data_IF_704738215982
#
_entry.id   IF_704738215982
#
_cell.length_a   1.000
_cell.length_b   1.000
_cell.length_c   1.000
_cell.angle_alpha   90.00
_cell.angle_beta   90.00
_cell.angle_gamma   90.00
#
_symmetry.space_group_name_H-M   'P 1'
#
loop_
_entity.id
_entity.type
_entity.pdbx_description
1 polymer ?
#
# COMPACT_ATOMS: atom_id res chain seq x y z
N UNK A 1 -4.37 1.54 -39.18
CA UNK A 1 -3.49 2.66 -37.92
C UNK A 1 -3.87 2.30 -36.53
N UNK A 2 -5.22 2.65 -36.43
CA UNK A 2 -5.76 2.27 -34.59
C UNK A 2 -5.19 1.25 -33.95
N UNK A 3 -4.96 -0.42 -34.96
CA UNK A 3 -4.33 -1.49 -33.88
C UNK A 3 -2.53 -1.35 -34.07
N UNK A 4 -2.53 -0.55 -34.72
CA UNK A 4 -0.40 -0.56 -34.63
C UNK A 4 -0.50 0.69 -33.30
N UNK A 5 -1.23 1.66 -33.38
CA UNK A 5 -1.55 2.62 -32.12
C UNK A 5 -2.04 2.04 -31.01
N UNK A 6 -2.51 1.26 -30.83
CA UNK A 6 -2.73 0.27 -29.73
C UNK A 6 -1.10 -0.17 -29.05
N UNK A 7 -1.27 -1.12 -29.97
CA UNK A 7 0.06 -2.13 -30.21
C UNK A 7 1.08 -1.13 -29.51
N UNK A 8 1.52 -0.36 -29.82
CA UNK A 8 2.50 0.48 -29.58
C UNK A 8 2.44 1.20 -27.80
N UNK A 9 1.00 1.83 -27.70
CA UNK A 9 1.03 2.03 -27.04
C UNK A 9 0.94 1.17 -25.55
N UNK A 10 0.30 -0.19 -25.79
CA UNK A 10 0.72 -0.87 -24.79
C UNK A 10 2.50 -1.43 -24.70
N UNK A 11 3.16 -1.47 -25.36
CA UNK A 11 4.39 -1.69 -25.55
C UNK A 11 5.18 -0.36 -24.75
N UNK A 12 4.34 0.56 -24.89
CA UNK A 12 5.74 1.66 -24.12
C UNK A 12 4.86 1.61 -22.75
N UNK A 13 3.56 1.23 -22.96
CA UNK A 13 2.79 1.05 -20.96
C UNK A 13 3.80 -0.13 -20.36
N UNK A 14 4.20 -0.84 -21.39
CA UNK A 14 4.60 -2.15 -20.34
C UNK A 14 6.07 -1.72 -19.63
N UNK A 15 6.43 -1.26 -21.16
CA UNK A 15 8.08 -0.20 -20.47
C UNK A 15 8.16 0.73 -19.69
N UNK A 16 6.85 1.43 -19.63
CA UNK A 16 7.04 2.17 -18.40
C UNK A 16 7.33 1.30 -16.97
N UNK A 17 5.95 0.62 -17.16
CA UNK A 17 5.81 -0.45 -15.98
C UNK A 17 6.89 -1.23 -15.37
N UNK A 18 7.69 -1.97 -16.31
CA UNK A 18 8.66 -2.06 -16.08
C UNK A 18 9.97 -1.45 -15.63
N UNK A 19 9.99 -0.01 -15.80
CA UNK A 19 10.81 0.69 -15.51
C UNK A 19 10.60 1.20 -13.89
N UNK A 20 9.44 0.85 -13.33
CA UNK A 20 8.66 1.09 -12.18
C UNK A 20 7.75 -0.13 -11.19
N UNK A 21 8.35 -1.96 -11.66
CA UNK A 21 7.67 -2.69 -11.07
C UNK A 21 7.43 -3.17 -9.65
N UNK A 22 7.98 -1.18 -9.26
CA UNK A 22 6.94 -1.67 -7.64
C UNK A 22 6.08 -0.70 -6.83
N UNK A 23 5.40 0.14 -8.00
CA UNK A 23 3.99 0.29 -7.83
C UNK A 23 3.19 -0.43 -7.66
N UNK A 24 2.73 -0.56 -5.83
CA UNK A 24 1.45 -1.95 -5.55
C UNK A 24 0.83 -1.72 -6.32
N UNK A 25 0.72 -2.67 -7.09
CA UNK A 25 -1.23 -2.73 -7.64
C UNK A 25 -2.50 -2.19 -6.38
N UNK A 26 -3.89 -2.00 -6.70
CA UNK A 26 -5.02 -1.82 -6.17
C UNK A 26 -4.91 -2.64 -5.01
N UNK A 27 -4.54 -3.77 -5.45
CA UNK A 27 -5.35 -4.97 -4.57
C UNK A 27 -4.26 -5.00 -3.43
N UNK A 28 -2.44 -4.59 -3.44
CA UNK A 28 -1.76 -4.56 -2.77
C UNK A 28 -1.83 -3.93 -1.98
N UNK A 29 -2.10 -2.59 -2.14
CA UNK A 29 -2.44 -1.30 -1.58
C UNK A 29 -3.60 -1.61 -0.65
N UNK A 30 -4.48 -2.19 -0.97
CA UNK A 30 -5.33 -2.33 0.21
C UNK A 30 -5.04 -3.92 1.18
N UNK A 31 -4.32 -4.55 0.94
CA UNK A 31 -3.93 -5.43 1.66
C UNK A 31 -2.81 -5.05 2.73
N UNK A 32 -2.27 -3.72 2.48
CA UNK A 32 -1.61 -2.82 3.54
C UNK A 32 -0.09 -3.88 3.43
N UNK A 33 -0.10 -4.58 2.43
CA UNK A 33 2.15 -4.88 2.09
C UNK A 33 2.27 -3.39 0.72
N UNK A 34 2.94 -2.65 1.95
CA UNK A 34 4.21 -2.00 0.88
C UNK A 34 5.39 -3.02 0.98
N UNK A 35 5.29 -3.21 -0.16
CA UNK A 35 6.63 -3.74 -0.76
C UNK A 35 7.59 -3.25 0.10
N UNK A 36 8.91 -4.12 0.61
CA UNK A 36 10.33 -3.57 1.45
C UNK A 36 10.13 -2.62 0.35
N UNK A 37 10.74 -1.09 0.43
CA UNK A 37 10.58 0.06 -0.65
C UNK A 37 12.68 -0.41 -0.72
N UNK A 38 12.59 -1.24 -1.68
CA UNK A 38 14.07 -1.28 -2.13
C UNK A 38 14.79 -0.46 -2.77
N UNK A 39 15.22 0.90 -2.72
CA UNK A 39 15.13 1.79 -3.72
C UNK A 39 14.23 2.81 -3.96
N UNK A 40 14.23 4.06 -3.02
CA UNK A 40 13.79 5.35 -3.51
C UNK A 40 14.16 5.29 -4.81
N UNK A 41 13.40 5.09 -5.91
CA UNK A 41 13.26 5.01 -6.99
C UNK A 41 13.63 6.82 -7.22
N UNK A 42 14.85 6.92 -8.33
CA UNK A 42 15.31 8.66 -8.26
C UNK A 42 14.17 9.01 -9.20
N UNK A 43 14.45 10.85 -8.66
CA UNK A 43 13.48 11.61 -9.44
C UNK A 43 13.26 11.43 -10.69
N UNK A 44 14.23 10.97 -11.44
CA UNK A 44 14.67 10.91 -12.96
C UNK A 44 14.13 9.67 -13.39
N UNK A 45 13.75 8.57 -12.76
CA UNK A 45 13.22 7.31 -13.37
C UNK A 45 12.05 7.61 -13.04
N UNK A 46 11.28 8.55 -12.01
CA UNK A 46 9.91 8.80 -11.93
C UNK A 46 9.63 9.50 -12.83
N UNK A 47 10.29 10.40 -13.75
CA UNK A 47 9.77 11.42 -14.97
C UNK A 47 10.15 10.59 -15.93
N UNK A 48 10.85 10.28 -16.30
CA UNK A 48 10.84 8.87 -17.49
C UNK A 48 9.52 8.21 -17.18
N UNK A 49 9.22 7.44 -16.20
CA UNK A 49 8.04 6.75 -16.00
C UNK A 49 6.66 7.71 -16.69
N UNK A 50 6.65 9.30 -16.07
CA UNK A 50 5.47 9.64 -16.27
C UNK A 50 5.62 10.23 -17.86
N UNK A 51 6.73 10.49 -18.56
CA UNK A 51 7.01 10.66 -19.98
C UNK A 51 6.57 9.85 -20.48
N UNK A 52 7.11 8.44 -20.59
CA UNK A 52 6.05 7.14 -21.43
C UNK A 52 4.91 6.84 -21.02
N UNK A 53 4.28 7.70 -20.08
CA UNK A 53 2.91 7.58 -19.39
C UNK A 53 2.46 8.12 -21.16
N UNK A 54 2.90 9.59 -20.74
CA UNK A 54 2.45 10.67 -21.60
C UNK A 54 2.65 10.56 -23.25
N UNK A 55 3.34 9.40 -23.37
CA UNK A 55 3.40 9.11 -24.92
C UNK A 55 2.43 8.34 -25.25
N UNK A 56 2.44 6.92 -24.22
CA UNK A 56 1.15 5.85 -24.24
C UNK A 56 -0.31 6.70 -24.55
N UNK A 57 -0.25 7.43 -23.20
CA UNK A 57 -1.85 8.42 -23.00
C UNK A 57 -2.08 8.74 -24.76
N UNK A 58 -1.58 9.76 -25.60
CA UNK A 58 -1.16 10.18 -26.63
C UNK A 58 -2.21 8.93 -27.60
N UNK A 59 -1.28 7.88 -27.93
CA UNK A 59 -1.60 6.86 -28.85
C UNK A 59 -2.78 6.09 -28.52
N UNK A 60 -3.28 6.12 -26.82
CA UNK A 60 -4.27 5.54 -26.98
C UNK A 60 -5.90 5.65 -26.78
N UNK A 61 -5.10 7.12 -27.01
CA UNK A 61 -6.65 8.16 -27.41
C UNK A 61 -6.99 7.95 -28.70
N UNK A 62 -6.28 7.84 -29.61
CA UNK A 62 -6.30 8.28 -30.95
C UNK A 62 -7.16 6.64 -31.20
N UNK A 63 -5.98 5.71 -30.87
CA UNK A 63 -7.05 4.46 -30.83
C UNK A 63 -8.14 3.95 -30.41
N UNK A 64 -8.42 4.84 -29.22
CA UNK A 64 -9.69 4.20 -28.55
C UNK A 64 -10.62 5.04 -28.92
N UNK A 65 -10.87 6.59 -30.12
CA UNK A 65 -11.57 6.99 -30.70
C UNK A 65 -11.84 6.39 -32.02
N UNK A 66 -11.13 5.58 -32.67
CA UNK A 66 -11.13 4.93 -33.51
C UNK A 66 -11.70 3.64 -33.67
N UNK A 67 -11.68 2.86 -32.11
CA UNK A 67 -12.30 1.90 -32.32
C UNK A 67 -13.39 1.65 -31.63
N UNK A 68 -13.72 3.67 -31.49
CA UNK A 68 -15.25 3.73 -30.74
C UNK A 68 -16.05 3.93 -32.20
N UNK A 69 -15.51 4.68 -33.29
CA UNK A 69 -16.43 4.60 -34.55
C UNK A 69 -16.91 3.38 -35.02
N UNK A 70 -15.79 2.63 -35.28
CA UNK A 70 -15.86 1.70 -35.37
C UNK A 70 -16.60 0.10 -34.83
N UNK A 71 -17.39 0.46 -33.52
CA UNK A 71 -17.96 -0.54 -32.58
C UNK A 71 -16.91 -1.47 -32.50
N UNK A 72 -15.60 -1.28 -32.50
CA UNK A 72 -14.85 -2.55 -32.24
C UNK A 72 -14.52 -2.85 -30.17
N UNK A 73 -14.66 -3.96 -30.30
CA UNK A 73 -14.40 -4.60 -28.60
C UNK A 73 -13.20 -3.79 -28.12
N UNK A 74 -12.15 -3.64 -29.18
CA UNK A 74 -10.63 -3.31 -28.74
C UNK A 74 -10.12 -1.61 -28.19
N UNK A 75 -11.99 -1.22 -28.05
CA UNK A 75 -12.44 0.12 -27.30
C UNK A 75 -11.57 0.24 -25.89
N UNK A 76 -11.83 -1.30 -25.47
CA UNK A 76 -11.62 -1.78 -23.71
C UNK A 76 -10.14 -1.96 -23.32
N UNK A 77 -9.19 -2.09 -24.22
CA UNK A 77 -8.28 -2.08 -24.44
C UNK A 77 -7.23 -1.23 -24.32
N UNK A 78 -7.98 -0.30 -25.47
CA UNK A 78 -7.32 0.97 -25.83
C UNK A 78 -8.06 1.88 -24.19
N UNK A 79 -9.29 1.92 -23.89
CA UNK A 79 -9.29 2.80 -22.88
C UNK A 79 -8.29 2.36 -21.04
N UNK A 80 -8.04 0.90 -21.19
CA UNK A 80 -7.09 0.56 -20.38
C UNK A 80 -5.94 1.04 -20.23
N UNK A 81 -5.14 0.85 -21.52
CA UNK A 81 -4.10 2.32 -21.18
C UNK A 81 -4.06 3.61 -21.42
N UNK A 82 -5.72 4.28 -21.51
CA UNK A 82 -5.53 5.82 -21.43
C UNK A 82 -5.56 5.76 -19.64
N UNK A 83 -6.13 4.69 -19.11
CA UNK A 83 -6.73 4.95 -17.68
C UNK A 83 -5.40 4.72 -16.61
N UNK A 84 -4.92 3.69 -17.37
CA UNK A 84 -3.39 3.13 -16.74
C UNK A 84 -2.06 4.36 -17.16
N UNK A 85 -2.15 5.11 -18.29
CA UNK A 85 -1.04 6.48 -18.04
C UNK A 85 -1.92 7.22 -17.62
N UNK A 86 -3.02 7.65 -17.28
CA UNK A 86 -3.46 9.03 -16.33
C UNK A 86 -3.36 8.71 -15.26
N UNK A 87 -3.47 7.10 -14.29
CA UNK A 87 -2.93 6.94 -13.06
C UNK A 87 -1.60 6.99 -12.67
N UNK A 88 -0.79 6.63 -13.98
CA UNK A 88 0.85 7.07 -13.85
C UNK A 88 1.33 8.29 -13.71
N UNK A 89 0.81 8.79 -14.20
CA UNK A 89 0.73 10.70 -13.97
C UNK A 89 0.07 11.47 -13.22
N UNK A 90 -0.40 10.42 -12.08
CA UNK A 90 -1.03 11.11 -10.53
C UNK A 90 -2.29 12.31 -11.39
N UNK A 91 -2.74 11.78 -12.38
CA UNK A 91 -3.90 12.45 -13.24
C UNK A 91 -5.20 11.31 -13.00
N UNK A 92 -5.72 11.38 -11.48
CA UNK A 92 -6.41 10.26 -11.27
C UNK A 92 -8.37 10.67 -11.07
N UNK A 93 -8.37 11.87 -11.67
CA UNK A 93 -9.58 12.46 -11.92
C UNK A 93 -9.84 12.07 -13.43
N UNK A 94 -9.00 12.40 -14.26
CA UNK A 94 -8.96 12.12 -15.53
C UNK A 94 -9.40 10.71 -16.26
N UNK A 95 -8.63 9.91 -15.42
CA UNK A 95 -8.65 8.49 -15.60
C UNK A 95 -9.83 8.34 -14.81
N UNK A 96 -10.36 8.60 -13.89
CA UNK A 96 -12.28 8.62 -13.45
C UNK A 96 -12.99 8.48 -14.38
N UNK A 97 -13.00 9.75 -15.04
CA UNK A 97 -13.54 10.79 -16.14
C UNK A 97 -13.55 9.51 -17.14
N UNK A 98 -12.78 8.88 -17.54
CA UNK A 98 -12.59 8.26 -18.79
C UNK A 98 -13.18 7.07 -18.65
N UNK A 99 -12.85 6.21 -17.44
CA UNK A 99 -13.63 5.06 -17.14
C UNK A 99 -15.15 5.32 -17.27
N UNK A 100 -15.64 6.48 -16.30
CA UNK A 100 -16.85 6.54 -16.28
C UNK A 100 -17.62 6.77 -17.20
N UNK A 101 -17.09 7.95 -18.55
CA UNK A 101 -17.63 8.31 -19.49
C UNK A 101 -17.52 7.09 -20.68
N UNK A 102 -16.59 6.20 -20.60
CA UNK A 102 -16.80 4.81 -21.18
C UNK A 102 -17.86 3.90 -20.35
N UNK A 103 -18.17 3.83 -19.49
CA UNK A 103 -18.96 2.63 -18.61
C UNK A 103 -20.55 3.31 -19.25
N UNK A 104 -20.86 4.53 -19.66
CA UNK A 104 -22.06 5.38 -19.62
C UNK A 104 -22.49 4.87 -21.19
N UNK A 105 -21.71 5.01 -21.89
CA UNK A 105 -21.73 4.54 -23.08
C UNK A 105 -21.36 3.04 -23.60
N UNK A 106 -21.12 2.28 -22.43
CA UNK A 106 -20.93 0.81 -22.39
C UNK A 106 -22.35 0.66 -22.75
N UNK A 107 -23.00 0.47 -21.43
CA UNK A 107 -24.28 0.63 -20.54
C UNK A 107 -25.13 0.32 -21.60
N UNK A 108 -25.17 1.95 -22.68
CA UNK A 108 -26.32 1.54 -23.95
C UNK A 108 -26.29 0.71 -24.37
N UNK A 109 -25.50 0.12 -24.83
CA UNK A 109 -25.31 -1.14 -26.41
C UNK A 109 -25.12 -2.41 -25.48
N UNK A 110 -25.60 -2.75 -24.43
CA UNK A 110 -25.91 -4.00 -23.48
C UNK A 110 -24.59 -5.02 -24.05
N UNK A 111 -23.15 -4.65 -24.02
CA UNK A 111 -22.37 -5.51 -23.75
C UNK A 111 -21.82 -5.56 -22.13
N UNK A 112 -22.55 -6.60 -21.78
CA UNK A 112 -22.03 -6.94 -20.19
C UNK A 112 -20.55 -7.24 -19.79
N UNK A 113 -19.80 -7.89 -21.04
CA UNK A 113 -18.25 -7.88 -20.66
C UNK A 113 -17.43 -6.65 -20.58
N UNK A 114 -17.54 -5.66 -21.53
CA UNK A 114 -17.39 -4.67 -21.38
C UNK A 114 -17.78 -3.60 -20.30
N UNK A 115 -18.51 -4.05 -19.94
CA UNK A 115 -19.45 -3.60 -19.00
C UNK A 115 -18.48 -3.79 -17.45
N UNK A 116 -18.23 -5.06 -17.02
CA UNK A 116 -18.08 -5.71 -16.25
C UNK A 116 -16.45 -5.53 -15.97
N UNK A 117 -15.72 -5.10 -16.91
CA UNK A 117 -13.80 -4.59 -17.13
C UNK A 117 -14.27 -3.21 -16.70
N UNK A 118 -15.16 -2.15 -17.52
CA UNK A 118 -15.01 -1.09 -17.60
C UNK A 118 -15.27 -1.14 -16.02
N UNK A 119 -16.34 -1.44 -15.55
CA UNK A 119 -16.41 -1.30 -13.66
C UNK A 119 -15.07 -1.36 -12.99
N UNK A 120 -14.72 -2.21 -13.59
CA UNK A 120 -13.34 -3.05 -12.57
C UNK A 120 -12.28 -1.90 -12.42
N UNK A 121 -12.35 -1.05 -13.80
CA UNK A 121 -11.53 -0.01 -14.20
C UNK A 121 -11.45 1.05 -13.28
N UNK A 122 -13.06 1.67 -13.37
CA UNK A 122 -13.43 2.40 -12.94
C UNK A 122 -13.38 2.44 -10.79
N UNK A 123 -13.69 1.28 -10.54
CA UNK A 123 -13.29 0.98 -8.64
C UNK A 123 -11.69 0.97 -8.43
N UNK A 124 -11.15 0.15 -9.45
CA UNK A 124 -9.40 0.80 -9.48
C UNK A 124 -9.27 2.29 -9.13
N UNK A 125 -9.60 2.90 -10.03
CA UNK A 125 -9.29 4.08 -10.09
C UNK A 125 -9.85 5.24 -8.80
N UNK A 126 -11.33 4.19 -8.22
CA UNK A 126 -12.09 4.91 -6.87
C UNK A 126 -11.05 4.68 -5.62
N UNK A 127 -10.73 3.60 -5.93
CA UNK A 127 -9.88 2.83 -4.65
C UNK A 127 -8.54 3.91 -4.38
N UNK A 128 -8.22 3.89 -5.61
CA UNK A 128 -6.74 5.34 -5.65
C UNK A 128 -7.03 6.07 -5.31
N UNK A 129 -8.01 6.89 -5.26
CA UNK A 129 -8.25 8.36 -5.21
C UNK A 129 -9.05 8.09 -3.55
N UNK A 130 -9.20 7.11 -3.06
CA UNK A 130 -9.49 6.97 -1.41
C UNK A 130 -11.84 6.69 -1.28
N UNK A 131 -11.65 7.23 -2.42
CA UNK A 131 -13.38 6.86 -2.43
C UNK A 131 -13.86 5.63 -2.70
N UNK A 132 -13.75 5.24 -1.26
CA UNK A 132 -14.08 3.45 -0.46
C UNK A 132 -15.94 3.47 -0.81
N UNK A 133 -16.65 3.91 -0.65
CA UNK A 133 -18.11 4.52 -0.74
C UNK A 133 -18.38 3.73 -2.22
N UNK A 134 -17.96 4.95 -3.20
CA UNK A 134 -18.31 4.58 -4.81
C UNK A 134 -17.91 3.35 -5.51
N UNK A 135 -16.17 3.07 -4.55
CA UNK A 135 -15.70 2.00 -5.04
C UNK A 135 -16.73 0.34 -4.39
N UNK A 136 -17.16 0.71 -3.79
CA UNK A 136 -17.56 -0.52 -2.83
C UNK A 136 -19.01 -0.18 -3.68
N UNK A 137 -19.45 0.48 -3.99
CA UNK A 137 -20.57 -0.20 -5.23
C UNK A 137 -20.36 -0.47 -6.11
N UNK A 138 -19.25 0.19 -6.91
CA UNK A 138 -18.62 -0.46 -8.55
C UNK A 138 -18.53 -1.46 -8.79
N UNK A 139 -17.42 -1.87 -7.23
CA UNK A 139 -17.38 -3.63 -7.16
C UNK A 139 -18.13 -4.86 -7.01
N UNK A 140 -19.04 -3.71 -6.48
CA UNK A 140 -20.71 -4.90 -6.39
C UNK A 140 -21.40 -5.20 -7.19
N UNK A 141 -21.59 -4.12 -8.49
CA UNK A 141 -22.16 -4.15 -9.65
C UNK A 141 -21.02 -4.82 -10.28
N UNK A 142 -20.13 -4.82 -10.48
CA UNK A 142 -18.88 -6.10 -11.16
C UNK A 142 -18.77 -7.48 -10.90
N UNK A 143 -19.43 -7.66 -9.75
CA UNK A 143 -19.22 -8.74 -8.94
C UNK A 143 -20.40 -9.40 -9.82
N UNK A 144 -21.73 -8.64 -9.90
CA UNK A 144 -22.63 -10.02 -10.17
C UNK A 144 -22.69 -10.01 -11.63
N UNK A 145 -22.04 -8.58 -12.99
CA UNK A 145 -21.95 -9.13 -13.64
C UNK A 145 -20.82 -10.02 -14.17
N UNK A 146 -19.73 -10.51 -13.26
CA UNK A 146 -18.70 -11.66 -13.78
C UNK A 146 -19.24 -12.90 -13.35
N UNK A 147 -20.41 -12.72 -12.25
CA UNK A 147 -21.11 -13.84 -11.89
C UNK A 147 -22.17 -14.53 -13.01
N UNK A 148 -22.72 -13.31 -13.53
CA UNK A 148 -23.71 -13.78 -14.77
C UNK A 148 -22.84 -14.12 -15.95
N UNK A 149 -21.84 -13.99 -16.08
CA UNK A 149 -20.98 -14.13 -17.48
C UNK A 149 -20.11 -15.52 -17.11
N UNK A 150 -20.10 -16.15 -16.00
CA UNK A 150 -19.40 -16.86 -15.35
C UNK A 150 -17.91 -17.30 -15.76
N UNK A 151 -17.42 -15.80 -15.17
CA UNK A 151 -16.27 -15.87 -15.56
C UNK A 151 -15.36 -15.54 -14.06
N UNK A 152 -14.92 -16.68 -13.32
CA UNK A 152 -14.58 -16.43 -12.75
C UNK A 152 -13.21 -15.99 -11.67
N UNK A 153 -12.24 -15.60 -12.70
CA UNK A 153 -11.29 -14.87 -12.76
C UNK A 153 -11.90 -13.17 -11.85
N UNK A 154 -12.67 -13.04 -13.07
CA UNK A 154 -13.11 -11.53 -12.36
C UNK A 154 -14.14 -11.73 -10.88
N UNK A 155 -14.41 -12.62 -11.10
CA UNK A 155 -15.45 -13.27 -9.60
C UNK A 155 -14.24 -13.10 -8.32
N UNK A 156 -13.16 -13.64 -8.68
CA UNK A 156 -11.91 -13.53 -7.55
C UNK A 156 -11.80 -12.09 -7.81
N UNK A 157 -11.38 -11.24 -8.00
CA UNK A 157 -10.66 -10.22 -8.08
C UNK A 157 -12.01 -9.24 -7.18
N UNK A 158 -12.94 -9.23 -7.60
CA UNK A 158 -13.85 -8.28 -7.44
C UNK A 158 -14.24 -8.52 -5.68
N UNK A 159 -14.41 -10.08 -5.81
CA UNK A 159 -14.39 -10.66 -3.76
C UNK A 159 -12.77 -9.83 -2.99
N UNK A 160 -11.88 -10.42 -3.65
CA UNK A 160 -10.75 -9.37 -3.22
C UNK A 160 -10.11 -8.06 -3.11
N UNK A 161 -10.61 -7.18 -3.93
CA UNK A 161 -10.54 -6.10 -3.55
C UNK A 161 -12.24 -5.32 -2.66
N UNK A 162 -13.15 -6.24 -2.82
CA UNK A 162 -13.79 -5.56 -1.85
C UNK A 162 -13.35 -6.12 -0.34
N UNK A 163 -13.03 -7.18 -0.37
CA UNK A 163 -12.30 -7.56 1.42
C UNK A 163 -11.57 -6.66 1.44
N UNK A 164 -10.28 -6.84 0.89
CA UNK A 164 -9.48 -5.06 0.94
C UNK A 164 -10.04 -3.76 1.41
N UNK A 165 -11.19 -3.54 0.83
CA UNK A 165 -12.13 -2.21 1.30
C UNK A 165 -12.44 -1.92 2.55
N UNK A 166 -13.21 -3.30 2.55
CA UNK A 166 -13.78 -3.85 3.90
C UNK A 166 -12.85 -3.72 5.37
N UNK A 167 -11.89 -4.25 4.99
CA UNK A 167 -10.68 -4.04 6.20
C UNK A 167 -9.98 -2.90 6.07
N UNK A 168 -9.75 -1.99 5.30
CA UNK A 168 -9.55 -0.71 5.42
C UNK A 168 -10.34 0.34 5.88
N UNK A 169 -12.05 -0.31 6.14
CA UNK A 169 -12.92 0.28 7.01
C UNK A 169 -13.02 -0.73 8.22
N UNK A 170 -11.82 -1.54 8.87
CA UNK A 170 -12.41 -1.85 10.19
C UNK A 170 -13.62 -3.17 9.86
N UNK A 171 -13.90 -3.44 8.91
CA UNK A 171 -14.83 -4.46 9.27
C UNK A 171 -14.57 -5.72 8.78
N UNK A 172 -13.97 -5.94 9.52
CA UNK A 172 -12.95 -7.46 9.53
C UNK A 172 -13.54 -8.98 9.39
N UNK A 173 -15.23 -8.79 10.22
CA UNK A 173 -15.69 -9.93 9.65
C UNK A 173 -16.54 -9.99 7.84
N UNK A 174 -16.55 -9.22 7.55
CA UNK A 174 -16.98 -9.46 6.17
C UNK A 174 -15.73 -9.28 5.35
N UNK A 175 -14.49 -8.62 5.64
CA UNK A 175 -13.57 -9.19 4.85
C UNK A 175 -12.88 -10.50 4.57
N UNK A 176 -12.67 -10.84 6.17
CA UNK A 176 -12.91 -12.59 6.35
C UNK A 176 -13.39 -13.42 5.35
N UNK A 177 -14.94 -12.93 5.48
CA UNK A 177 -15.98 -13.60 4.42
C UNK A 177 -15.45 -13.65 2.48
N UNK A 178 -15.32 -12.13 2.20
CA UNK A 178 -15.23 -11.97 1.04
C UNK A 178 -13.72 -13.02 0.59
N UNK A 179 -12.37 -12.23 1.39
CA UNK A 179 -11.33 -12.96 0.92
C UNK A 179 -11.81 -14.59 0.98
N UNK A 180 -12.70 -15.52 2.00
CA UNK A 180 -12.17 -16.99 2.07
C UNK A 180 -12.73 -16.93 0.72
N UNK A 181 -14.00 -16.51 0.12
CA UNK A 181 -14.44 -17.10 -1.11
C UNK A 181 -13.61 -17.21 -2.80
N UNK A 182 -12.80 -15.30 -2.32
CA UNK A 182 -11.69 -15.24 -3.43
C UNK A 182 -10.74 -16.44 -3.36
N UNK A 183 -10.09 -16.67 -2.10
CA UNK A 183 -9.19 -17.75 -1.83
C UNK A 183 -10.05 -19.33 -2.63
N UNK A 184 -10.98 -19.54 -2.29
CA UNK A 184 -11.46 -20.83 -3.36
C UNK A 184 -11.64 -20.67 -4.25
N UNK A 185 -12.18 -19.39 -5.07
CA UNK A 185 -11.81 -19.22 -6.52
C UNK A 185 -10.44 -19.38 -7.11
N UNK A 186 -9.55 -18.45 -6.00
CA UNK A 186 -8.36 -18.45 -7.05
C UNK A 186 -7.50 -19.70 -7.10
N UNK A 187 -7.55 -20.99 -5.94
CA UNK A 187 -7.48 -22.37 -5.55
C UNK A 187 -7.82 -23.01 -6.62
N UNK A 188 -9.22 -23.03 -7.01
CA UNK A 188 -9.69 -23.77 -8.10
C UNK A 188 -9.03 -23.62 -9.98
N UNK A 189 -8.58 -22.37 -9.96
CA UNK A 189 -8.43 -21.64 -10.95
C UNK A 189 -6.69 -21.92 -10.71
N UNK A 190 -6.03 -22.23 -10.03
CA UNK A 190 -4.18 -22.64 -9.60
C UNK A 190 -3.61 -21.50 -9.49
N UNK A 191 -4.15 -20.18 -9.50
CA UNK A 191 -3.94 -18.69 -9.07
C UNK A 191 -3.42 -19.16 -7.63
N UNK A 192 -2.12 -19.19 -7.36
CA UNK A 192 -1.12 -19.10 -6.14
C UNK A 192 -1.27 -17.86 -6.35
N UNK A 193 -1.00 -16.72 -7.06
CA UNK A 193 -0.47 -15.34 -6.60
C UNK A 193 -2.05 -14.70 -5.88
N UNK A 194 -3.00 -15.10 -6.68
CA UNK A 194 -4.77 -13.99 -6.10
C UNK A 194 -4.84 -14.48 -4.76
N UNK A 195 -4.62 -16.00 -4.81
CA UNK A 195 -4.19 -16.32 -3.29
C UNK A 195 -3.94 -16.10 -2.25
N UNK A 196 -2.28 -16.46 -2.40
CA UNK A 196 -1.27 -15.19 -1.28
C UNK A 196 -2.04 -13.95 -0.75
N UNK A 197 -2.70 -13.47 -1.96
CA UNK A 197 -2.86 -11.90 -1.44
C UNK A 197 -4.44 -11.81 -1.18
N UNK A 198 -5.54 -12.89 -1.06
CA UNK A 198 -6.32 -13.02 -0.46
C UNK A 198 -5.82 -13.46 1.06
N UNK A 199 -4.75 -14.63 1.65
CA UNK A 199 -4.81 -15.25 2.54
C UNK A 199 -3.64 -14.01 3.63
N UNK A 200 -3.16 -12.62 2.60
CA UNK A 200 -2.79 -11.47 3.27
C UNK A 200 -3.89 -10.93 4.09
N UNK A 201 -5.07 -10.74 3.25
CA UNK A 201 -5.89 -9.95 3.88
C UNK A 201 -6.74 -10.71 4.75
N UNK A 202 -6.88 -12.03 4.82
CA UNK A 202 -7.46 -13.18 6.07
C UNK A 202 -6.22 -12.55 7.22
N UNK A 203 -4.96 -13.12 7.17
CA UNK A 203 -4.32 -12.55 7.76
C UNK A 203 -3.58 -11.41 8.85
N UNK A 204 -4.07 -10.16 7.72
CA UNK A 204 -4.45 -9.49 8.94
C UNK A 204 -5.58 -8.31 9.16
N UNK A 205 -6.85 -9.24 8.66
CA UNK A 205 -8.08 -8.96 9.37
C UNK A 205 -8.29 -9.82 10.74
N UNK A 206 -7.27 -10.91 10.69
CA UNK A 206 -7.40 -11.90 12.03
C UNK A 206 -6.56 -10.92 13.30
N UNK A 207 -5.33 -10.38 12.58
CA UNK A 207 -4.54 -9.38 13.50
C UNK A 207 -5.40 -8.28 13.89
N UNK A 208 -6.16 -7.42 13.61
CA UNK A 208 -6.59 -6.48 13.64
C UNK A 208 -7.94 -7.02 14.72
N UNK A 209 -8.46 -7.80 14.49
CA UNK A 209 -9.38 -8.73 15.39
C UNK A 209 -9.07 -9.37 17.00
N UNK A 210 -7.49 -9.17 16.87
CA UNK A 210 -7.35 -10.17 17.80
C UNK A 210 -7.21 -11.59 18.21
N UNK A 211 -7.46 -12.52 16.90
CA UNK A 211 -7.96 -12.98 16.60
C UNK A 211 -6.63 -14.17 15.93
N UNK A 212 -5.46 -13.87 16.22
CA UNK A 212 -4.39 -14.06 15.39
C UNK A 212 -4.26 -15.73 15.12
N UNK A 213 -4.74 -16.28 16.40
CA UNK A 213 -4.26 -17.51 16.40
C UNK A 213 -5.15 -18.27 15.31
N UNK A 214 -6.07 -17.59 14.72
CA UNK A 214 -7.09 -18.10 13.67
C UNK A 214 -6.36 -18.16 12.18
N UNK A 215 -5.11 -17.38 11.90
CA UNK A 215 -4.77 -17.04 10.62
C UNK A 215 -4.12 -18.48 10.20
N UNK A 216 -4.00 -18.58 9.03
CA UNK A 216 -3.88 -20.11 8.11
C UNK A 216 -2.33 -20.40 8.10
N UNK A 217 -1.82 -19.06 7.93
CA UNK A 217 0.14 -19.34 8.17
C UNK A 217 0.54 -19.22 9.24
N UNK A 218 -0.05 -18.84 10.24
CA UNK A 218 0.54 -18.41 11.56
C UNK A 218 1.45 -19.28 12.10
N UNK A 219 1.82 -20.78 12.38
CA UNK A 219 2.47 -21.58 12.29
C UNK A 219 3.72 -21.02 11.63
N UNK A 220 3.55 -21.51 10.41
CA UNK A 220 4.66 -20.71 9.40
C UNK A 220 5.55 -19.54 9.50
N UNK A 221 4.80 -18.51 9.89
CA UNK A 221 5.04 -17.50 10.37
C UNK A 221 5.82 -17.01 11.43
N UNK A 222 5.31 -17.70 12.43
CA UNK A 222 6.38 -18.06 13.50
C UNK A 222 7.48 -18.80 13.80
N UNK A 223 7.56 -19.50 13.25
CA UNK A 223 8.72 -20.56 12.89
C UNK A 223 9.73 -20.07 11.75
N UNK A 224 8.89 -19.08 10.98
CA UNK A 224 10.11 -17.89 10.17
C UNK A 224 10.62 -17.26 11.02
N UNK A 225 10.03 -16.42 11.90
CA UNK A 225 10.29 -14.80 12.86
C UNK A 225 11.68 -16.02 13.74
N UNK A 226 11.48 -17.12 14.28
CA UNK A 226 12.62 -18.10 14.88
C UNK A 226 13.78 -18.21 14.11
N UNK A 227 13.23 -18.77 13.08
CA UNK A 227 14.39 -18.51 12.05
C UNK A 227 15.28 -17.59 12.03
N UNK A 228 14.80 -15.97 11.71
CA UNK A 228 15.21 -15.09 11.57
C UNK A 228 16.37 -14.89 12.86
N UNK A 229 15.71 -14.80 14.35
CA UNK A 229 16.16 -14.84 15.22
C UNK A 229 17.39 -15.95 15.54
N UNK A 230 17.03 -17.10 15.18
CA UNK A 230 18.16 -18.38 15.45
C UNK A 230 19.48 -17.70 14.43
N UNK A 231 19.27 -16.80 13.37
CA UNK A 231 20.01 -16.59 12.26
C UNK A 231 20.73 -15.78 12.64
N UNK A 232 20.64 -14.55 13.48
CA UNK A 232 21.03 -13.45 14.25
C UNK A 232 21.97 -13.74 15.46
N UNK A 233 21.45 -14.72 15.90
CA UNK A 233 22.36 -15.30 17.06
C UNK A 233 23.56 -16.22 16.38
N UNK A 234 23.15 -16.97 15.71
CA UNK A 234 24.19 -17.90 15.14
C UNK A 234 25.55 -17.06 13.69
N UNK A 235 25.15 -15.99 13.68
CA UNK A 235 25.45 -15.24 12.08
C UNK A 235 25.24 -16.44 10.84
N UNK A 236 24.18 -16.82 10.87
CA UNK A 236 23.95 -17.71 9.47
C UNK A 236 23.40 -17.34 8.66
N UNK A 237 24.02 -16.56 7.41
CA UNK A 237 23.38 -16.08 6.57
C UNK A 237 22.72 -16.81 5.63
N UNK A 238 22.86 -18.02 5.46
CA UNK A 238 21.75 -18.93 4.38
C UNK A 238 20.77 -18.89 5.40
N UNK A 239 20.31 -19.31 6.40
CA UNK A 239 18.95 -19.58 7.19
C UNK A 239 18.59 -18.13 7.29
N UNK A 240 19.12 -17.16 7.44
CA UNK A 240 18.62 -15.51 7.47
C UNK A 240 18.01 -15.02 6.01
N UNK A 241 18.45 -15.73 4.86
CA UNK A 241 17.73 -15.55 3.34
C UNK A 241 16.72 -16.55 3.31
N UNK A 242 16.87 -17.43 3.68
CA UNK A 242 15.24 -18.75 3.56
C UNK A 242 14.20 -18.01 4.62
N UNK A 243 14.42 -17.73 5.88
CA UNK A 243 13.64 -17.32 6.73
C UNK A 243 12.93 -15.77 5.94
N UNK A 244 13.72 -14.82 6.18
CA UNK A 244 13.14 -13.72 5.40
C UNK A 244 12.24 -14.24 3.69
N UNK A 245 12.67 -14.62 2.93
CA UNK A 245 12.01 -15.46 1.97
C UNK A 245 10.48 -16.18 2.30
N UNK A 246 10.41 -17.06 3.59
CA UNK A 246 9.28 -17.90 4.22
C UNK A 246 8.39 -16.64 4.94
N UNK A 247 9.01 -15.53 5.69
CA UNK A 247 8.70 -14.44 6.38
C UNK A 247 7.65 -13.92 5.11
N UNK A 248 8.21 -13.54 4.02
CA UNK A 248 7.54 -12.65 3.16
C UNK A 248 6.20 -13.44 2.79
N UNK A 249 5.68 -14.97 2.56
CA UNK A 249 4.72 -15.44 2.12
C UNK A 249 3.85 -15.44 2.91
N UNK A 250 4.49 -15.05 4.30
CA UNK A 250 2.98 -14.98 5.35
C UNK A 250 3.01 -13.80 6.31
N UNK A 251 2.07 -13.40 6.34
CA UNK A 251 1.65 -11.80 7.05
C UNK A 251 1.14 -12.10 8.51
N UNK A 252 0.92 -13.54 8.80
CA UNK A 252 0.54 -14.34 9.80
C UNK A 252 1.26 -13.71 11.09
N UNK A 253 2.06 -12.93 11.81
CA UNK A 253 2.66 -12.54 12.73
C UNK A 253 2.37 -10.88 13.10
N UNK A 254 2.37 -10.88 14.21
CA UNK A 254 2.24 -9.73 14.69
C UNK A 254 3.31 -9.01 15.39
N UNK A 255 3.07 -7.29 15.70
CA UNK A 255 4.21 -6.45 16.26
C UNK A 255 4.82 -7.17 17.44
N UNK A 256 3.93 -7.88 18.51
CA UNK A 256 4.10 -8.74 19.72
C UNK A 256 5.31 -9.48 19.70
N UNK A 257 4.78 -10.49 18.21
CA UNK A 257 5.60 -12.00 18.29
C UNK A 257 6.92 -11.60 17.35
N UNK A 258 7.21 -10.86 16.81
CA UNK A 258 8.29 -9.69 16.44
C UNK A 258 9.52 -9.25 17.08
N UNK A 259 8.80 -8.70 18.48
CA UNK A 259 9.46 -8.41 19.53
C UNK A 259 10.04 -9.23 20.53
N UNK A 260 8.94 -10.40 20.58
CA UNK A 260 9.17 -11.69 21.75
C UNK A 260 10.07 -12.36 21.17
N UNK A 261 9.87 -13.09 20.11
CA UNK A 261 11.11 -13.57 19.49
C UNK A 261 12.43 -12.73 18.70
N UNK A 262 12.04 -12.24 17.98
CA UNK A 262 13.07 -11.26 16.76
C UNK A 262 13.89 -10.56 17.82
N UNK A 263 13.09 -9.46 18.89
CA UNK A 263 13.69 -8.26 19.72
C UNK A 263 14.33 -8.89 21.05
N UNK A 264 14.11 -10.30 21.40
CA UNK A 264 14.92 -11.02 22.37
C UNK A 264 16.38 -11.12 21.80
N UNK A 265 16.32 -11.85 20.30
CA UNK A 265 17.70 -12.13 19.62
C UNK A 265 18.57 -11.29 19.83
N UNK A 266 17.98 -9.74 19.34
CA UNK A 266 18.61 -8.89 19.28
C UNK A 266 19.41 -8.38 20.34
N UNK A 267 19.36 -8.17 21.54
CA UNK A 267 19.08 -7.80 22.60
C UNK A 267 20.31 -8.68 23.21
N UNK A 268 20.25 -9.89 23.26
CA UNK A 268 21.28 -11.03 23.43
C UNK A 268 23.13 -10.25 23.45
N UNK A 269 22.93 -10.19 21.95
CA UNK A 269 24.57 -9.63 21.61
C UNK A 269 24.38 -8.37 20.53
N UNK A 270 24.01 -6.93 21.02
CA UNK A 270 23.54 -6.38 20.44
C UNK A 270 24.86 -5.79 19.17
N UNK A 271 26.04 -6.08 19.63
CA UNK A 271 27.38 -5.66 18.68
C UNK A 271 27.12 -6.88 17.73
N UNK A 272 26.96 -8.06 18.00
CA UNK A 272 27.37 -9.06 16.70
C UNK A 272 26.07 -9.45 16.17
N UNK A 273 24.81 -8.94 16.70
CA UNK A 273 23.65 -8.70 15.80
C UNK A 273 23.94 -7.44 14.22
N UNK A 274 23.86 -6.58 15.19
CA UNK A 274 24.38 -5.63 14.51
C UNK A 274 25.28 -5.32 13.17
N UNK A 275 25.96 -5.96 13.35
CA UNK A 275 27.62 -6.54 13.04
C UNK A 275 26.99 -7.34 11.61
N UNK A 276 26.17 -8.48 12.18
CA UNK A 276 25.55 -9.30 10.69
C UNK A 276 24.03 -8.93 10.05
N UNK A 277 23.55 -8.04 10.83
CA UNK A 277 22.51 -7.02 9.93
C UNK A 277 22.85 -6.12 9.07
N UNK A 278 24.25 -5.60 9.44
CA UNK A 278 24.41 -4.93 8.08
C UNK A 278 25.38 -5.67 7.08
N UNK A 279 25.85 -6.92 7.48
CA UNK A 279 26.32 -8.06 6.58
C UNK A 279 25.18 -8.27 5.50
N UNK A 280 24.04 -8.46 5.85
CA UNK A 280 22.55 -8.33 5.20
C UNK A 280 22.30 -7.25 4.48
N UNK A 281 22.96 -6.13 4.35
CA UNK A 281 22.24 -5.24 3.91
C UNK A 281 20.93 -4.14 4.83
N UNK A 282 20.76 -4.88 5.97
CA UNK A 282 19.75 -4.11 6.80
C UNK A 282 20.73 -2.46 7.08
N UNK A 283 20.55 -1.42 6.05
CA UNK A 283 21.17 -0.25 6.76
C UNK A 283 20.64 0.34 7.71
N UNK A 284 21.40 0.47 9.04
CA UNK A 284 21.19 1.80 9.58
C UNK A 284 21.77 2.81 9.41
N UNK A 285 20.94 3.49 8.77
CA UNK A 285 21.43 4.97 8.59
C UNK A 285 21.59 6.02 9.58
N UNK A 286 23.13 5.56 10.34
CA UNK A 286 23.31 5.76 11.63
C UNK A 286 25.07 5.42 11.90
N UNK A 287 25.74 6.03 10.92
CA UNK A 287 27.01 5.82 10.84
C UNK A 287 27.98 6.94 11.56
N UNK A 288 28.04 7.35 12.80
CA UNK A 288 29.03 7.53 13.69
C UNK A 288 29.11 6.31 14.58
N UNK A 289 30.69 6.31 14.85
CA UNK A 289 31.17 5.00 16.32
C UNK A 289 30.04 6.01 17.38
N UNK A 290 30.11 7.25 17.59
CA UNK A 290 29.62 8.00 18.49
C UNK A 290 27.83 7.79 18.51
N UNK A 291 27.34 7.73 17.67
CA UNK A 291 25.81 7.58 17.67
C UNK A 291 24.88 6.56 18.78
N UNK A 292 24.61 7.09 19.66
CA UNK A 292 24.00 6.57 20.47
C UNK A 292 22.29 7.17 20.20
N UNK A 293 21.18 5.70 20.42
CA UNK A 293 20.03 6.06 20.65
C UNK A 293 19.37 6.11 22.21
N UNK A 294 19.16 7.14 22.74
CA UNK A 294 18.31 7.62 23.77
C UNK A 294 17.02 7.97 23.80
N UNK A 295 16.56 7.55 24.72
CA UNK A 295 14.84 8.18 24.92
C UNK A 295 15.25 9.52 25.12
N UNK A 296 14.46 9.91 24.43
CA UNK A 296 14.21 11.69 24.41
C UNK A 296 12.77 11.60 24.56
N UNK A 297 12.24 12.44 25.94
CA UNK A 297 11.28 12.76 26.60
C UNK A 297 10.18 13.34 25.62
N UNK A 298 9.24 13.30 25.63
CA UNK A 298 8.09 13.79 25.00
C UNK A 298 8.06 15.55 25.17
N UNK A 299 8.63 15.85 25.75
CA UNK A 299 8.47 17.63 25.83
C UNK A 299 9.51 17.81 24.65
N UNK A 300 10.52 17.62 24.66
CA UNK A 300 11.82 17.91 24.09
C UNK A 300 11.57 17.09 22.23
N UNK A 301 10.97 16.06 22.21
CA UNK A 301 10.23 15.43 20.62
C UNK A 301 8.91 16.84 20.42
N UNK A 302 8.59 17.45 21.21
CA UNK A 302 7.26 18.62 21.05
C UNK A 302 7.92 19.59 20.43
N UNK A 303 8.95 20.13 21.25
CA UNK A 303 9.55 21.00 20.95
C UNK A 303 10.46 21.08 19.39
N UNK A 304 10.58 19.62 19.44
CA UNK A 304 11.91 19.59 18.03
C UNK A 304 11.20 19.66 17.04
N UNK A 305 9.76 19.10 17.02
CA UNK A 305 8.79 19.03 15.93
C UNK A 305 7.94 20.99 15.46
N UNK A 306 7.83 21.32 16.59
CA UNK A 306 7.23 22.98 16.31
C UNK A 306 8.36 23.43 15.72
N UNK A 307 9.60 23.75 16.03
CA UNK A 307 11.11 24.20 15.60
C UNK A 307 11.07 23.78 14.60
N UNK A 308 11.42 22.44 13.62
CA UNK A 308 11.77 21.77 12.82
C UNK A 308 10.31 22.34 11.51
N UNK A 309 9.29 23.20 12.02
CA UNK A 309 8.45 23.44 10.86
C UNK A 309 7.77 22.44 10.36
N UNK A 310 7.33 21.27 10.87
CA UNK A 310 6.19 19.87 11.12
C UNK A 310 5.63 20.07 11.94
N UNK A 311 4.65 20.94 11.40
CA UNK A 311 3.35 20.91 11.87
C UNK A 311 2.10 20.17 11.69
N UNK A 312 2.30 19.06 13.12
CA UNK A 312 0.66 18.00 12.90
C UNK A 312 -0.51 18.66 13.61
N UNK A 313 -1.91 18.21 12.90
CA UNK A 313 -2.94 18.51 13.01
C UNK A 313 -3.16 17.78 14.79
N UNK A 314 -4.98 18.19 15.16
CA UNK A 314 -5.02 17.89 16.42
C UNK A 314 -5.17 16.38 16.91
N UNK A 315 -5.08 15.43 16.10
CA UNK A 315 -5.04 14.19 16.55
C UNK A 315 -3.45 13.72 16.92
N UNK A 316 -2.35 14.43 16.81
CA UNK A 316 -0.81 14.01 17.16
C UNK A 316 -0.97 13.90 18.64
N UNK A 317 -0.61 12.46 19.04
CA UNK A 317 -0.28 12.62 20.43
C UNK A 317 1.12 11.39 20.71
N UNK A 318 2.09 12.04 20.89
CA UNK A 318 3.35 10.93 21.49
C UNK A 318 2.83 10.07 22.48
N UNK A 319 2.63 8.79 22.36
CA UNK A 319 2.07 8.33 23.75
C UNK A 319 3.33 6.86 24.51
N UNK A 320 4.33 7.09 23.74
CA UNK A 320 5.52 6.07 23.98
C UNK A 320 6.98 7.42 23.64
N UNK A 321 7.73 7.06 24.58
CA UNK A 321 8.65 8.75 24.66
C UNK A 321 9.81 7.61 23.45
N UNK A 322 10.40 9.03 22.71
CA UNK A 322 10.82 8.90 21.45
C UNK A 322 12.66 8.50 21.90
N UNK A 323 12.75 7.63 20.35
CA UNK A 323 13.88 7.72 20.07
C UNK A 323 14.92 8.51 19.48
N UNK A 324 15.88 9.28 19.75
CA UNK A 324 17.02 10.46 19.07
C UNK A 324 17.96 9.18 18.53
N UNK A 325 18.81 9.91 17.54
CA UNK A 325 19.92 9.70 17.49
C UNK A 325 21.05 11.05 17.58
N UNK A 326 21.71 10.77 18.47
CA UNK A 326 22.40 11.63 19.14
C UNK A 326 24.39 11.23 19.32
N UNK A 327 24.98 12.15 19.05
CA UNK A 327 26.32 11.81 19.12
C UNK A 327 26.92 11.69 20.48
N UNK A 328 27.30 10.52 20.77
CA UNK A 328 28.03 10.27 22.26
C UNK A 328 28.74 11.27 23.01
N UNK A 329 28.23 12.33 24.03
CA UNK A 329 28.79 13.10 24.83
C UNK A 329 27.87 14.64 24.02
N UNK A 330 27.67 14.39 23.00
CA UNK A 330 26.90 16.29 22.97
C UNK A 330 25.58 16.07 23.04
N UNK A 331 24.60 16.42 23.50
CA UNK A 331 23.10 16.39 23.82
C UNK A 331 22.77 17.34 22.76
N UNK A 332 23.39 18.23 21.62
CA UNK A 332 22.92 19.09 20.70
C UNK A 332 23.19 18.77 19.19
N UNK A 333 23.53 17.12 18.96
CA UNK A 333 23.48 16.75 17.44
C UNK A 333 22.37 15.65 17.22
N UNK A 334 21.01 16.18 17.67
CA UNK A 334 19.81 15.06 17.71
C UNK A 334 19.94 15.40 15.86
N UNK A 335 19.91 14.27 15.10
CA UNK A 335 19.94 14.20 13.60
C UNK A 335 18.67 13.54 13.60
N UNK A 336 17.94 12.77 14.04
CA UNK A 336 16.47 12.27 13.70
C UNK A 336 15.73 11.86 14.84
N UNK A 337 14.10 11.51 14.64
CA UNK A 337 13.37 12.06 15.58
C UNK A 337 12.28 10.80 15.45
N UNK A 338 11.97 9.79 15.82
CA UNK A 338 11.13 8.81 15.74
C UNK A 338 9.73 8.24 16.58
N UNK A 339 8.45 8.54 15.70
CA UNK A 339 7.37 8.28 16.91
C UNK A 339 6.97 7.20 16.59
N UNK A 340 7.24 6.32 17.94
CA UNK A 340 6.42 4.69 18.04
C UNK A 340 4.90 4.48 18.04
N UNK A 341 4.32 4.92 18.77
CA UNK A 341 3.26 5.41 19.06
C UNK A 341 2.37 6.40 19.01
N UNK A 342 1.36 6.17 18.04
CA UNK A 342 0.32 7.71 17.95
C UNK A 342 -1.30 7.39 18.99
N UNK A 343 -1.54 8.17 19.58
CA UNK A 343 -3.14 8.17 19.96
C UNK A 343 -4.49 7.36 18.89
N UNK A 344 -5.09 6.75 19.31
CA UNK A 344 -6.09 6.44 17.77
C UNK A 344 -7.39 7.63 18.36
N UNK A 345 -7.55 8.11 19.45
CA UNK A 345 -8.39 9.12 19.45
C UNK A 345 -8.27 10.40 19.87
N UNK A 346 -8.94 11.23 19.94
CA UNK A 346 -8.25 12.93 20.04
C UNK A 346 -9.38 12.83 21.64
N UNK A 347 -8.41 14.03 22.58
CA UNK A 347 -9.03 13.75 23.87
C UNK A 347 -9.89 15.00 23.82
N UNK A 348 -11.20 14.67 24.89
CA UNK A 348 -12.32 15.55 25.13
C UNK A 348 -12.42 16.85 25.09
N UNK A 349 -10.95 17.55 25.57
CA UNK A 349 -10.95 19.49 26.05
C UNK A 349 -10.73 19.58 24.09
N UNK A 350 -10.64 18.83 23.26
CA UNK A 350 -10.27 19.29 21.48
C UNK A 350 -12.02 19.33 20.91
N UNK A 351 -12.76 18.96 21.92
CA UNK A 351 -14.32 19.36 21.70
C UNK A 351 -14.94 20.38 22.23
N UNK A 352 -14.18 21.07 23.66
CA UNK A 352 -14.19 22.13 24.21
C UNK A 352 -14.01 23.25 23.48
N UNK A 353 -13.03 23.26 22.57
CA UNK A 353 -12.21 24.17 22.46
C UNK A 353 -13.30 25.24 20.98
N UNK A 354 -14.22 24.71 20.06
CA UNK A 354 -15.70 25.26 19.72
C UNK A 354 -14.88 25.48 18.25
N UNK A 355 -13.29 25.58 17.70
CA UNK A 355 -12.87 25.64 16.27
C UNK A 355 -12.62 24.77 15.38
N UNK A 356 -12.58 24.42 14.48
CA UNK A 356 -12.83 23.86 13.46
C UNK A 356 -11.30 23.33 13.03
N UNK A 357 -10.48 22.18 13.43
CA UNK A 357 -9.30 21.81 13.14
C UNK A 357 -8.62 22.09 12.12
N UNK A 358 -9.20 22.80 11.13
CA UNK A 358 -8.43 23.17 9.96
C UNK A 358 -8.04 24.80 10.11
N UNK A 359 -9.05 25.51 10.73
CA UNK A 359 -8.67 26.85 11.19
C UNK A 359 -7.22 26.56 12.14
N UNK A 360 -7.23 26.17 13.34
CA UNK A 360 -5.56 25.84 14.00
C UNK A 360 -4.81 25.34 12.92
N UNK A 361 -4.82 24.51 12.36
CA UNK A 361 -3.82 24.08 10.97
C UNK A 361 -3.41 25.11 10.13
N UNK A 362 -4.53 26.17 9.96
CA UNK A 362 -4.30 27.31 9.32
C UNK A 362 -3.58 28.24 9.75
N UNK A 363 -3.60 28.86 11.19
CA UNK A 363 -3.07 29.30 12.05
C UNK A 363 -1.48 29.53 11.80
N UNK A 364 -1.19 27.73 11.74
CA UNK A 364 -0.22 27.35 11.94
C UNK A 364 1.04 27.35 11.00
N UNK A 365 0.53 27.03 9.88
CA UNK A 365 0.24 26.95 8.70
C UNK A 365 1.36 28.01 7.84
N UNK A 366 0.52 29.70 7.96
CA UNK A 366 0.70 30.63 8.05
C UNK A 366 1.40 31.90 8.85
N UNK A 367 2.03 31.06 9.60
CA UNK A 367 3.02 31.83 11.02
C UNK A 367 1.96 33.12 11.27
N UNK A 368 1.08 33.21 11.64
CA UNK A 368 0.20 34.48 11.76
C UNK A 368 -0.77 34.20 12.75
N UNK A 369 -0.12 34.43 14.02
CA UNK A 369 0.46 35.01 14.99
C UNK A 369 0.91 34.87 16.82
N UNK A 370 1.60 35.64 16.62
CA UNK A 370 2.08 36.03 18.37
C UNK A 370 3.28 36.03 18.46
N UNK A 371 3.80 38.03 17.89
CA UNK A 371 3.06 38.52 18.69
C UNK A 371 2.89 39.14 20.06
#
# INVERSE_FOLDING_TARGET
MADAALASAEAIMADAQAMYPETPSVSESLSGFEAPKTQMVSYQQRQLYRSKASEALTLAKEALVSFRRAGDKKKVAALKVVVDANMAMDKTFDAMMAASDELAMIKRTSDKQAEAEVSEMLAEVQISRGDSGSASQTLSDALVLYRDLSQKAGEAKMLQLLAGLKLRGSRTKEALSLAQQAVGLYQAMGDAKGEEACKRIINRAYAESGDTDKAPDRPEALKALEDLASAVENQDKSLWKNAIVNLNKSSAYTQHDVQQIFGAALKKDRRAAAGFLQQMGVRSTGSAPELVIREVTRVFTYVGFRVGGLGYGPRFRCLQPTHGLMVQGDPNTMHAVGCMKIAEEADDWEKELQYHPGILDGCLQSQSALG
#
